data_IF_620698132198
#
_entry.id   IF_620698132198
#
_cell.length_a   1.000
_cell.length_b   1.000
_cell.length_c   1.000
_cell.angle_alpha   90.00
_cell.angle_beta   90.00
_cell.angle_gamma   90.00
#
_symmetry.space_group_name_H-M   'P 1'
#
loop_
_entity.id
_entity.type
_entity.pdbx_description
1 polymer ?
#
# COMPACT_ATOMS: atom_id res chain seq x y z
N UNK A 1 48.13 -16.89 -78.53
CA UNK A 1 46.69 -16.99 -78.50
C UNK A 1 46.01 -17.76 -78.17
N UNK A 2 44.89 -18.15 -77.41
CA UNK A 2 43.46 -19.53 -77.44
C UNK A 2 44.08 -20.49 -76.69
N UNK A 3 43.40 -20.26 -75.39
CA UNK A 3 42.55 -21.25 -74.49
C UNK A 3 42.72 -21.54 -73.41
N UNK A 4 41.55 -21.12 -72.66
CA UNK A 4 40.10 -21.89 -72.30
C UNK A 4 40.21 -22.39 -71.08
N UNK A 5 39.78 -21.95 -70.05
CA UNK A 5 39.30 -22.05 -68.49
C UNK A 5 38.96 -23.52 -68.16
N UNK A 6 39.00 -24.34 -67.62
CA UNK A 6 38.56 -25.40 -67.47
C UNK A 6 38.30 -25.37 -65.45
N UNK A 7 36.98 -25.25 -65.62
CA UNK A 7 36.04 -25.23 -63.81
C UNK A 7 36.53 -26.68 -63.29
N UNK A 8 37.24 -26.85 -62.07
CA UNK A 8 36.41 -28.00 -61.85
C UNK A 8 36.46 -27.46 -60.22
N UNK A 9 34.63 -27.78 -59.25
CA UNK A 9 34.39 -27.85 -58.36
C UNK A 9 34.98 -28.61 -57.03
N UNK A 10 35.09 -27.73 -55.89
CA UNK A 10 34.83 -28.79 -54.81
C UNK A 10 33.01 -28.44 -54.35
N UNK A 11 32.16 -29.52 -54.27
CA UNK A 11 31.23 -29.81 -53.14
C UNK A 11 31.38 -29.38 -51.76
N UNK A 12 31.76 -28.66 -51.02
CA UNK A 12 31.65 -28.30 -50.00
C UNK A 12 30.48 -28.53 -49.19
N UNK A 13 29.92 -29.48 -48.55
CA UNK A 13 29.19 -29.96 -47.45
C UNK A 13 28.48 -28.76 -46.62
N UNK A 14 26.80 -28.57 -47.13
CA UNK A 14 26.43 -27.81 -46.02
C UNK A 14 25.68 -28.65 -45.39
N UNK A 15 25.74 -28.65 -44.05
CA UNK A 15 25.53 -29.58 -43.11
C UNK A 15 24.04 -29.14 -42.45
N UNK A 16 23.14 -29.61 -43.12
CA UNK A 16 21.52 -28.88 -42.86
C UNK A 16 21.32 -28.96 -40.80
N UNK A 17 21.85 -28.07 -40.18
CA UNK A 17 21.09 -27.86 -39.06
C UNK A 17 19.88 -27.48 -38.91
N UNK A 18 19.24 -27.55 -39.12
CA UNK A 18 17.56 -27.22 -38.84
C UNK A 18 17.15 -27.58 -37.86
N UNK A 19 17.73 -27.30 -36.21
CA UNK A 19 17.37 -27.54 -34.76
C UNK A 19 15.75 -27.05 -35.18
N UNK A 20 14.69 -28.08 -34.62
CA UNK A 20 13.69 -27.34 -34.26
C UNK A 20 13.59 -26.41 -33.36
N UNK A 21 13.39 -24.81 -33.63
CA UNK A 21 12.95 -23.79 -32.53
C UNK A 21 12.10 -24.19 -32.07
N UNK A 22 11.63 -25.40 -31.43
CA UNK A 22 10.14 -25.83 -30.93
C UNK A 22 10.42 -26.22 -29.50
N UNK A 23 10.41 -25.51 -28.57
CA UNK A 23 10.38 -25.72 -26.91
C UNK A 23 10.93 -25.30 -25.61
N UNK A 24 11.04 -23.82 -26.28
CA UNK A 24 11.08 -22.68 -24.86
C UNK A 24 9.85 -21.79 -24.82
N UNK A 25 8.22 -22.77 -24.71
CA UNK A 25 7.36 -21.80 -24.56
C UNK A 25 7.16 -22.16 -22.78
N UNK A 26 8.36 -21.38 -22.52
CA UNK A 26 7.93 -21.18 -21.05
C UNK A 26 6.44 -20.85 -20.70
N UNK A 27 5.68 -21.30 -19.60
CA UNK A 27 4.46 -20.70 -19.23
C UNK A 27 4.47 -19.42 -18.96
N UNK A 28 3.99 -18.38 -20.21
CA UNK A 28 4.61 -17.29 -20.04
C UNK A 28 2.97 -16.74 -19.52
N UNK A 29 2.79 -16.23 -18.27
CA UNK A 29 2.39 -15.37 -17.46
C UNK A 29 1.68 -14.61 -18.35
N UNK A 30 0.32 -14.49 -18.72
CA UNK A 30 -0.45 -14.08 -19.67
C UNK A 30 -0.98 -12.85 -19.10
N UNK A 31 -1.08 -12.45 -17.87
CA UNK A 31 -1.12 -11.34 -17.07
C UNK A 31 0.03 -10.69 -16.59
N UNK A 32 1.34 -10.44 -17.42
CA UNK A 32 3.06 -10.09 -17.16
C UNK A 32 2.95 -8.65 -17.30
N UNK A 33 2.28 -7.71 -18.30
CA UNK A 33 1.75 -7.15 -18.56
C UNK A 33 1.08 -5.97 -17.82
N UNK A 34 -0.23 -6.56 -17.50
CA UNK A 34 -1.54 -6.17 -16.68
C UNK A 34 -0.69 -6.07 -14.93
N UNK A 35 0.08 -7.09 -14.90
CA UNK A 35 0.60 -6.88 -13.36
C UNK A 35 1.65 -5.85 -13.24
N UNK A 36 2.93 -5.52 -14.35
CA UNK A 36 3.29 -4.80 -13.98
C UNK A 36 2.77 -2.87 -14.18
N UNK A 37 1.53 -2.93 -15.11
CA UNK A 37 1.12 -1.98 -14.71
C UNK A 37 0.23 -1.50 -13.57
N UNK A 38 -0.38 -2.50 -12.74
CA UNK A 38 -1.05 -2.85 -11.64
C UNK A 38 -0.10 -2.38 -10.29
N UNK A 39 1.68 -2.60 -10.74
CA UNK A 39 2.40 -2.58 -9.52
C UNK A 39 2.77 -1.00 -9.95
N UNK A 40 2.72 -0.27 -11.09
CA UNK A 40 2.61 1.37 -11.62
C UNK A 40 1.60 1.90 -11.05
N UNK A 41 0.39 1.19 -11.22
CA UNK A 41 -0.82 2.42 -10.49
C UNK A 41 -0.59 2.42 -8.72
N UNK A 42 -0.30 1.14 -7.94
CA UNK A 42 0.02 1.24 -6.78
C UNK A 42 1.34 2.44 -6.18
N UNK A 43 2.45 2.21 -7.02
CA UNK A 43 3.23 3.34 -6.78
C UNK A 43 2.64 4.62 -6.84
N UNK A 44 2.52 4.74 -7.73
CA UNK A 44 1.54 5.90 -8.12
C UNK A 44 0.72 6.64 -6.97
N UNK A 45 0.00 5.67 -6.81
CA UNK A 45 -1.22 5.39 -5.42
C UNK A 45 -0.41 6.19 -4.44
N UNK A 46 0.57 5.29 -3.88
CA UNK A 46 1.60 5.47 -2.51
C UNK A 46 2.77 7.21 -2.67
N UNK A 47 3.11 7.44 -4.29
CA UNK A 47 3.93 8.67 -4.15
C UNK A 47 2.75 9.89 -3.51
N UNK A 48 1.37 9.48 -4.53
CA UNK A 48 0.50 10.65 -4.63
C UNK A 48 0.50 10.59 -2.77
N UNK A 49 -0.02 9.83 -2.09
CA UNK A 49 -0.19 9.49 -0.77
C UNK A 49 1.16 10.82 0.06
N UNK A 50 1.79 10.10 -0.38
CA UNK A 50 3.55 10.85 0.71
C UNK A 50 3.56 12.14 0.09
N UNK A 51 3.02 12.58 -1.18
CA UNK A 51 3.17 13.85 -1.64
C UNK A 51 1.68 14.81 -1.10
N UNK A 52 1.38 14.03 0.17
CA UNK A 52 -0.03 14.36 0.29
C UNK A 52 -1.17 15.53 -1.03
N UNK A 53 -0.87 14.79 -1.94
CA UNK A 53 -1.36 14.96 -3.14
C UNK A 53 -3.05 13.93 -3.58
N UNK A 54 -3.97 14.94 -2.94
CA UNK A 54 -5.40 14.03 -3.50
C UNK A 54 -5.83 14.08 -4.85
N UNK A 55 -5.47 14.65 -5.31
CA UNK A 55 -6.00 15.23 -6.67
C UNK A 55 -5.46 14.16 -7.68
N UNK A 56 -3.69 13.96 -6.90
CA UNK A 56 -3.27 12.74 -7.88
C UNK A 56 -3.55 11.34 -7.64
N UNK A 57 -3.99 11.14 -6.65
CA UNK A 57 -4.46 9.99 -5.83
C UNK A 57 -5.81 9.76 -6.92
N UNK A 58 -6.51 10.75 -6.79
CA UNK A 58 -7.92 10.18 -7.26
C UNK A 58 -7.75 10.45 -8.50
N UNK A 59 -6.79 10.49 -9.38
CA UNK A 59 -6.77 10.29 -10.92
C UNK A 59 -6.17 8.61 -11.29
N UNK A 60 -5.92 8.10 -9.98
CA UNK A 60 -5.59 6.73 -10.60
C UNK A 60 -6.94 5.83 -10.06
N UNK A 61 -8.07 6.24 -9.84
CA UNK A 61 -9.13 5.67 -8.98
C UNK A 61 -10.54 5.98 -10.49
N UNK A 62 -11.27 4.92 -10.58
CA UNK A 62 -11.91 5.25 -10.67
C UNK A 62 -13.19 5.95 -10.32
N UNK A 63 -13.98 6.91 -10.92
CA UNK A 63 -14.90 8.04 -10.49
C UNK A 63 -16.18 8.03 -9.62
N UNK A 64 -15.87 6.58 -9.13
CA UNK A 64 -16.92 5.68 -8.03
C UNK A 64 -16.11 4.81 -7.47
N UNK A 65 -15.01 5.13 -7.46
CA UNK A 65 -14.34 4.45 -6.31
C UNK A 65 -14.82 4.43 -5.24
N UNK A 66 -14.68 3.12 -4.05
CA UNK A 66 -15.02 3.06 -2.61
C UNK A 66 -13.66 2.91 -1.98
N UNK A 67 -13.62 3.65 -1.19
CA UNK A 67 -12.84 4.13 0.27
C UNK A 67 -12.59 3.38 1.58
N UNK A 68 -12.46 2.36 2.41
CA UNK A 68 -12.47 2.29 3.39
C UNK A 68 -11.55 2.09 4.13
N UNK A 69 -11.31 3.50 5.01
CA UNK A 69 -10.10 4.26 5.67
C UNK A 69 -9.95 3.23 6.78
N UNK A 70 -8.73 3.61 7.33
CA UNK A 70 -7.97 2.63 8.87
C UNK A 70 -8.78 2.93 9.97
N UNK A 71 -9.71 4.44 9.74
CA UNK A 71 -10.97 4.72 10.79
C UNK A 71 -11.95 4.08 10.82
N UNK A 72 -12.14 3.43 9.58
CA UNK A 72 -14.03 2.70 9.65
C UNK A 72 -14.20 3.54 8.77
N UNK A 73 -14.22 4.70 8.36
CA UNK A 73 -14.90 5.38 7.60
C UNK A 73 -14.87 5.17 6.21
N UNK A 74 -16.27 5.08 5.20
CA UNK A 74 -16.31 4.86 4.00
C UNK A 74 -16.50 6.24 3.24
N UNK A 75 -15.71 6.63 2.14
CA UNK A 75 -15.73 7.15 0.89
C UNK A 75 -16.39 6.50 0.05
N UNK A 76 -17.01 7.33 -1.43
CA UNK A 76 -17.89 6.87 -2.20
C UNK A 76 -17.39 7.80 -3.45
N UNK A 77 -16.77 8.06 -4.64
CA UNK A 77 -16.65 8.74 -5.28
C UNK A 77 -15.47 9.69 -5.01
N UNK A 78 -15.05 10.25 -6.16
CA UNK A 78 -13.71 11.63 -6.05
C UNK A 78 -13.91 12.44 -4.64
N UNK A 79 -15.22 12.50 -4.68
CA UNK A 79 -15.71 14.22 -3.75
C UNK A 79 -15.80 13.62 -2.39
N UNK A 80 -16.27 12.37 -1.85
CA UNK A 80 -16.03 11.95 -0.52
C UNK A 80 -14.66 11.87 -0.56
N UNK A 81 -14.26 10.81 -1.32
CA UNK A 81 -12.62 11.03 -0.88
C UNK A 81 -11.58 12.09 -0.78
N UNK A 82 -12.06 13.37 -1.81
CA UNK A 82 -11.72 15.06 -1.30
C UNK A 82 -11.95 14.94 -0.20
N UNK A 83 -13.43 14.90 0.47
CA UNK A 83 -13.85 15.63 1.80
C UNK A 83 -12.91 14.87 2.96
N UNK A 84 -12.79 13.61 2.61
CA UNK A 84 -12.04 13.12 4.07
C UNK A 84 -10.71 13.08 4.36
N UNK A 85 -10.17 13.48 3.01
CA UNK A 85 -8.67 14.14 2.92
C UNK A 85 -8.56 15.66 3.38
N UNK A 86 -9.26 16.25 2.54
CA UNK A 86 -9.69 17.76 3.50
C UNK A 86 -9.92 17.74 5.20
N UNK A 87 -10.57 17.08 5.45
CA UNK A 87 -10.85 16.75 7.07
C UNK A 87 -10.12 16.60 7.61
N UNK A 88 -8.98 15.10 7.22
CA UNK A 88 -8.26 14.62 8.05
C UNK A 88 -6.68 15.47 8.22
N UNK A 89 -6.82 16.38 6.75
CA UNK A 89 -4.85 16.13 6.45
C UNK A 89 -5.06 17.82 6.00
N UNK A 90 -5.72 18.70 5.47
CA UNK A 90 -5.43 19.82 4.77
C UNK A 90 -6.43 21.06 5.28
N UNK A 91 -7.44 20.42 6.07
CA UNK A 91 -8.35 21.66 6.64
C UNK A 91 -7.63 22.34 7.76
N UNK A 92 -8.63 23.52 8.36
CA UNK A 92 -7.94 24.24 9.60
C UNK A 92 -7.81 22.94 10.90
N UNK A 93 -8.98 22.65 10.73
CA UNK A 93 -9.41 21.54 11.92
C UNK A 93 -8.79 20.32 11.72
N UNK A 94 -8.34 20.14 10.93
CA UNK A 94 -7.48 18.70 10.48
C UNK A 94 -6.80 17.65 11.68
N UNK A 95 -7.21 16.87 11.55
CA UNK A 95 -6.60 15.85 12.54
C UNK A 95 -5.09 15.52 12.49
N UNK A 96 -4.28 15.79 11.22
CA UNK A 96 -2.79 15.12 10.98
C UNK A 96 -2.33 16.22 9.92
N UNK A 97 -1.25 16.40 10.39
CA UNK A 97 -0.21 17.81 9.59
C UNK A 97 0.03 16.85 8.32
N UNK A 98 0.28 15.67 8.40
CA UNK A 98 0.63 14.71 7.25
C UNK A 98 0.42 13.27 7.67
N UNK A 99 0.72 12.55 7.07
CA UNK A 99 1.13 11.24 7.23
C UNK A 99 1.88 10.39 5.94
N UNK A 100 2.38 9.69 6.31
CA UNK A 100 3.69 8.68 4.79
C UNK A 100 3.54 7.40 5.16
N UNK A 101 3.49 6.63 4.01
CA UNK A 101 2.85 5.33 3.77
C UNK A 101 4.04 4.62 3.05
N UNK A 102 4.66 3.99 3.69
CA UNK A 102 5.30 2.65 2.34
C UNK A 102 4.86 1.19 2.66
N UNK A 103 4.36 1.26 1.51
CA UNK A 103 3.21 0.27 0.91
C UNK A 103 4.09 -1.24 0.23
N UNK A 104 3.73 -2.44 0.56
CA UNK A 104 4.39 -3.37 0.22
C UNK A 104 3.14 -4.29 -0.79
N UNK A 105 3.44 -4.52 -1.77
CA UNK A 105 2.74 -5.74 -2.49
C UNK A 105 2.91 -7.34 -1.71
N UNK A 106 1.92 -7.74 -1.22
CA UNK A 106 2.02 -8.95 -0.95
C UNK A 106 2.24 -10.42 -1.93
N UNK A 107 1.41 -10.93 -2.56
CA UNK A 107 1.79 -11.84 -3.18
C UNK A 107 1.20 -10.77 -4.94
N UNK A 108 1.32 -11.90 -6.28
CA UNK A 108 1.31 -11.30 -7.12
C UNK A 108 -0.27 -10.78 -7.37
N UNK A 109 -1.07 -9.84 -8.13
CA UNK A 109 -2.40 -9.75 -8.53
C UNK A 109 -3.49 -10.54 -8.78
N UNK A 110 -4.21 -11.26 -8.52
CA UNK A 110 -4.89 -12.06 -8.49
C UNK A 110 -6.15 -11.82 -9.62
N UNK A 111 -6.22 -12.25 -11.14
CA UNK A 111 -7.38 -11.80 -12.14
C UNK A 111 -8.24 -12.63 -12.15
N UNK A 112 -9.54 -11.95 -12.25
CA UNK A 112 -10.99 -12.17 -12.75
C UNK A 112 -11.62 -11.86 -13.63
N UNK A 113 -12.70 -12.15 -13.86
CA UNK A 113 -13.67 -11.48 -15.30
C UNK A 113 -12.92 -11.37 -16.35
N UNK A 114 -12.57 -12.37 -16.79
CA UNK A 114 -11.47 -12.61 -18.12
C UNK A 114 -10.42 -11.75 -18.11
N UNK A 115 -9.73 -11.20 -16.83
CA UNK A 115 -8.45 -10.90 -17.01
C UNK A 115 -8.73 -9.21 -16.90
N UNK A 116 -10.24 -8.87 -16.66
CA UNK A 116 -10.50 -7.19 -16.48
C UNK A 116 -10.35 -7.06 -14.86
N UNK A 117 -10.73 -7.53 -14.09
CA UNK A 117 -11.12 -6.95 -12.77
C UNK A 117 -9.18 -7.99 -11.93
N UNK A 118 -8.64 -7.14 -10.79
CA UNK A 118 -7.86 -7.49 -10.42
C UNK A 118 -7.66 -7.29 -9.00
N UNK A 119 -7.75 -7.91 -8.03
CA UNK A 119 -7.57 -8.17 -6.94
C UNK A 119 -6.02 -8.05 -6.20
N UNK A 120 -5.55 -7.44 -5.47
CA UNK A 120 -4.68 -7.06 -4.44
C UNK A 120 -4.35 -6.68 -3.38
N UNK A 121 -3.36 -7.35 -2.58
CA UNK A 121 -3.62 -7.34 -1.43
C UNK A 121 -1.68 -6.94 -1.03
N UNK A 122 -1.78 -6.49 0.59
CA UNK A 122 -0.03 -6.48 0.96
C UNK A 122 -0.52 -5.82 2.19
N UNK A 123 0.89 -5.05 2.58
CA UNK A 123 1.53 -4.36 3.94
C UNK A 123 1.63 -2.89 3.85
N UNK A 124 1.74 -1.92 4.80
CA UNK A 124 1.77 -1.04 5.32
C UNK A 124 2.46 -0.67 6.20
N UNK A 125 3.54 0.27 6.12
CA UNK A 125 3.84 0.95 7.57
C UNK A 125 3.41 2.69 7.21
N UNK A 126 2.47 3.11 8.28
CA UNK A 126 2.07 4.19 8.04
C UNK A 126 2.59 5.27 8.95
N UNK A 127 3.17 6.19 9.18
CA UNK A 127 3.63 7.40 9.90
C UNK A 127 2.85 8.75 10.24
N UNK A 128 1.77 8.62 10.95
CA UNK A 128 0.97 9.79 11.32
C UNK A 128 1.75 10.90 11.90
N UNK A 129 1.39 11.68 11.55
CA UNK A 129 2.09 13.25 12.28
C UNK A 129 0.91 13.98 13.13
N UNK A 130 0.02 13.88 14.05
CA UNK A 130 -1.11 14.36 14.20
C UNK A 130 -1.10 15.48 14.84
N UNK A 131 -2.22 16.74 14.56
CA UNK A 131 -2.07 18.20 15.17
C UNK A 131 -1.82 18.15 17.03
N UNK A 132 -3.05 17.58 17.77
CA UNK A 132 -2.68 17.29 19.05
C UNK A 132 -1.92 16.30 19.73
N UNK A 133 -0.64 15.65 19.34
CA UNK A 133 0.17 14.95 19.65
C UNK A 133 1.63 14.63 18.83
N UNK A 134 2.39 13.81 19.54
CA UNK A 134 3.43 13.25 19.29
C UNK A 134 2.76 12.26 17.99
N UNK A 135 4.06 11.87 17.25
CA UNK A 135 3.76 10.85 16.14
C UNK A 135 3.48 9.56 16.36
N UNK A 136 3.33 8.69 15.54
CA UNK A 136 3.30 7.17 16.04
C UNK A 136 3.00 7.05 14.74
N UNK A 137 3.35 5.23 14.67
CA UNK A 137 3.16 4.66 13.74
C UNK A 137 2.22 3.25 13.68
N UNK A 138 1.82 2.87 12.73
CA UNK A 138 0.75 2.09 12.43
C UNK A 138 1.21 0.74 11.40
N UNK A 139 1.21 -0.26 11.56
CA UNK A 139 1.59 -1.17 10.76
C UNK A 139 0.10 -1.68 10.52
N UNK A 140 -0.36 -1.84 8.95
CA UNK A 140 -1.58 -1.86 8.22
C UNK A 140 -1.49 -2.94 7.23
N UNK A 141 -2.32 -3.21 6.89
CA UNK A 141 -3.04 -4.39 5.85
C UNK A 141 -4.03 -3.75 5.25
N UNK A 142 -3.06 -4.02 3.41
CA UNK A 142 -4.46 -3.19 2.60
C UNK A 142 -5.07 -4.11 1.37
N UNK A 143 -6.03 -3.44 0.68
CA UNK A 143 -6.26 -4.49 -0.40
C UNK A 143 -7.01 -3.43 -1.80
N UNK A 144 -6.81 -3.89 -2.21
CA UNK A 144 -7.55 -3.05 -3.64
C UNK A 144 -7.94 -4.31 -4.95
N UNK A 145 -8.95 -3.48 -5.34
CA UNK A 145 -10.22 -4.21 -6.38
C UNK A 145 -9.58 -3.27 -7.31
N UNK A 146 -9.73 -3.92 -8.52
CA UNK A 146 -8.99 -2.61 -9.83
C UNK A 146 -9.50 -3.51 -11.11
N UNK A 147 -10.16 -2.45 -12.06
CA UNK A 147 -10.55 -2.66 -12.94
C UNK A 147 -10.07 -1.99 -14.11
N UNK A 148 -9.96 -2.97 -15.34
CA UNK A 148 -9.42 -2.29 -16.63
C UNK A 148 -10.53 -1.68 -17.40
N UNK A 149 -10.43 -0.70 -17.58
CA UNK A 149 -11.79 0.46 -18.01
C UNK A 149 -10.98 1.45 -19.33
N UNK A 150 -11.42 0.84 -20.35
CA UNK A 150 -11.10 1.71 -21.89
C UNK A 150 -9.92 1.50 -21.85
N UNK A 151 -8.72 0.28 -21.40
CA UNK A 151 -7.72 0.17 -21.86
C UNK A 151 -6.47 0.83 -20.36
N UNK A 152 -7.23 1.11 -19.06
CA UNK A 152 -6.24 1.72 -18.22
C UNK A 152 -6.87 1.18 -16.87
N UNK A 153 -5.86 0.63 -16.43
CA UNK A 153 -6.02 0.11 -14.82
C UNK A 153 -6.65 0.93 -14.02
N UNK A 154 -7.57 0.92 -13.31
CA UNK A 154 -8.20 1.91 -12.22
C UNK A 154 -8.75 1.08 -10.84
N UNK A 155 -8.26 2.10 -9.55
CA UNK A 155 -8.72 1.03 -8.72
C UNK A 155 -10.09 1.43 -8.61
N UNK A 156 -10.79 0.73 -8.19
CA UNK A 156 -12.09 0.76 -7.70
C UNK A 156 -12.70 0.34 -6.52
N UNK A 157 -12.19 0.19 -5.56
CA UNK A 157 -12.26 -0.36 -4.55
C UNK A 157 -11.05 -0.42 -3.85
N UNK A 158 -10.39 -0.01 -2.81
CA UNK A 158 -9.67 0.03 -1.55
C UNK A 158 -10.31 -0.23 -0.41
N UNK A 159 -9.42 -0.80 0.71
CA UNK A 159 -9.69 -1.18 2.32
C UNK A 159 -8.12 -1.13 2.88
N UNK A 160 -8.18 -0.55 4.09
CA UNK A 160 -7.33 -0.27 5.04
C UNK A 160 -7.38 -0.84 5.78
N UNK A 161 -6.63 -1.75 7.03
CA UNK A 161 -7.04 -2.41 8.22
C UNK A 161 -6.11 -2.30 8.84
N UNK A 162 -6.08 -2.33 10.37
CA UNK A 162 -5.09 -1.85 11.31
C UNK A 162 -5.29 -3.14 12.18
N UNK A 163 -4.47 -3.64 12.82
CA UNK A 163 -4.64 -4.74 13.87
C UNK A 163 -5.56 -3.99 15.09
N UNK A 164 -6.66 -4.26 15.62
CA UNK A 164 -7.48 -3.79 16.69
C UNK A 164 -7.45 -4.39 18.26
N UNK A 165 -5.99 -5.41 18.49
CA UNK A 165 -5.84 -6.79 19.25
C UNK A 165 -4.10 -6.43 19.56
N UNK A 166 -3.95 -5.77 18.46
CA UNK A 166 -2.45 -5.62 19.01
C UNK A 166 -1.74 -4.44 18.00
N UNK A 167 -1.37 -2.83 18.72
CA UNK A 167 -1.08 -1.58 17.72
C UNK A 167 -0.30 -0.79 19.16
N UNK A 168 0.24 0.03 18.20
CA UNK A 168 0.93 0.72 19.29
C UNK A 168 0.33 1.92 20.13
N UNK A 169 -0.48 2.17 19.46
CA UNK A 169 -1.87 3.31 20.31
C UNK A 169 -2.17 2.59 21.69
N UNK A 170 -2.73 0.94 21.33
CA UNK A 170 -3.47 0.04 22.31
C UNK A 170 -1.97 -0.46 23.47
N UNK A 171 -0.36 -0.04 23.31
CA UNK A 171 0.52 -0.22 23.51
C UNK A 171 0.78 0.98 24.92
N UNK A 172 0.51 2.38 23.71
CA UNK A 172 0.48 3.61 24.84
C UNK A 172 -0.44 3.72 25.64
N UNK A 173 -2.09 3.45 25.27
CA UNK A 173 -3.26 3.49 25.92
C UNK A 173 -2.50 2.63 27.59
N UNK A 174 -2.29 1.11 27.58
CA UNK A 174 -2.01 0.47 28.49
C UNK A 174 -0.80 1.14 29.25
N UNK A 175 0.10 1.29 28.86
CA UNK A 175 0.93 2.35 29.44
C UNK A 175 0.70 3.45 30.26
N UNK A 176 -0.07 4.15 29.67
CA UNK A 176 -0.41 5.55 30.37
C UNK A 176 -1.52 4.97 31.57
N UNK A 177 -2.34 4.08 31.46
CA UNK A 177 -3.23 2.99 32.63
C UNK A 177 -1.96 2.79 34.26
N UNK A 178 -0.50 2.50 33.45
CA UNK A 178 0.20 2.17 34.78
C UNK A 178 0.88 3.40 35.26
N UNK A 179 0.94 4.51 34.72
CA UNK A 179 1.78 5.19 34.89
C UNK A 179 1.11 6.86 35.61
N UNK A 180 -0.56 6.60 35.36
CA UNK A 180 -1.64 6.84 36.04
C UNK A 180 -1.58 6.10 37.29
N UNK A 181 -2.15 4.95 37.76
CA UNK A 181 -2.40 3.89 39.01
C UNK A 181 -0.91 3.98 39.59
N UNK A 182 0.33 3.91 38.85
CA UNK A 182 1.30 3.97 39.73
C UNK A 182 1.27 5.65 40.39
N UNK A 183 1.29 5.95 39.91
CA UNK A 183 1.05 7.86 40.34
C UNK A 183 0.33 7.82 41.34
N UNK A 184 -0.63 7.56 41.21
CA UNK A 184 -1.65 7.64 42.10
C UNK A 184 -1.84 7.22 43.50
N UNK A 185 -1.16 5.21 43.60
CA UNK A 185 -0.80 4.90 44.66
C UNK A 185 0.30 5.35 45.09
N UNK A 186 1.58 6.12 44.63
CA UNK A 186 2.77 6.73 45.43
C UNK A 186 2.13 8.09 46.05
N UNK A 187 1.00 8.45 45.11
CA UNK A 187 0.58 10.26 45.63
C UNK A 187 -0.49 9.77 47.03
N UNK A 188 -0.82 8.55 46.90
CA UNK A 188 -1.78 8.35 48.15
C UNK A 188 -1.42 7.30 49.11
N UNK A 189 -0.27 6.70 49.11
CA UNK A 189 0.67 6.70 49.91
C UNK A 189 1.30 7.44 50.97
N UNK A 190 2.03 8.63 49.98
CA UNK A 190 2.45 10.08 50.82
C UNK A 190 1.78 10.67 51.39
N UNK A 191 0.66 10.71 50.95
CA UNK A 191 -0.93 11.40 51.23
C UNK A 191 -1.23 10.45 52.87
N UNK A 192 -1.41 9.35 52.88
CA UNK A 192 -1.99 8.67 53.90
C UNK A 192 -0.82 8.87 54.91
N UNK A 193 0.59 8.53 54.79
CA UNK A 193 1.61 9.14 55.70
C UNK A 193 1.29 10.00 56.52
N UNK A 194 1.58 11.25 55.69
CA UNK A 194 1.92 12.81 56.22
C UNK A 194 0.58 12.96 57.47
N UNK A 195 -0.82 12.09 56.77
CA UNK A 195 -1.93 12.49 57.62
C UNK A 195 -1.79 11.93 59.29
N UNK A 196 -1.34 10.21 58.76
CA UNK A 196 -1.00 9.88 59.79
C UNK A 196 -0.35 10.37 61.12
N UNK A 197 0.83 11.11 60.39
CA UNK A 197 1.97 11.64 60.76
C UNK A 197 1.70 13.13 61.91
N UNK A 198 0.20 13.23 61.48
CA UNK A 198 -0.13 14.69 61.89
C UNK A 198 -1.34 13.89 63.08
N UNK A 199 -2.25 12.99 62.97
CA UNK A 199 -2.91 12.42 64.24
C UNK A 199 -2.19 11.72 65.48
N UNK A 200 -0.89 11.64 65.31
CA UNK A 200 0.57 10.77 66.09
C UNK A 200 1.06 11.86 66.80
N UNK A 201 0.90 13.27 66.96
CA UNK A 201 0.96 14.33 67.50
C UNK A 201 0.11 14.83 68.39
#
# INVERSE_FOLDING_TARGET
>A
MWSIRKLLCPFFLFFVFLAPALALAADADPYAADRQALIKLFREMEASINAQDVDRMVAQMHPQATVTWLNGEVSRGHDEIRAYYQRMVKGEQRILDRYVTTAKLGDHARFFGNGEVAVADGTMEDEFFPVARGPFRLSSNWTSTSAKIDGQWKVVSMHLSSNVFTNSLLAEAKAAIWYAGGGAALLGLLLGWLLGRRQRR
#
